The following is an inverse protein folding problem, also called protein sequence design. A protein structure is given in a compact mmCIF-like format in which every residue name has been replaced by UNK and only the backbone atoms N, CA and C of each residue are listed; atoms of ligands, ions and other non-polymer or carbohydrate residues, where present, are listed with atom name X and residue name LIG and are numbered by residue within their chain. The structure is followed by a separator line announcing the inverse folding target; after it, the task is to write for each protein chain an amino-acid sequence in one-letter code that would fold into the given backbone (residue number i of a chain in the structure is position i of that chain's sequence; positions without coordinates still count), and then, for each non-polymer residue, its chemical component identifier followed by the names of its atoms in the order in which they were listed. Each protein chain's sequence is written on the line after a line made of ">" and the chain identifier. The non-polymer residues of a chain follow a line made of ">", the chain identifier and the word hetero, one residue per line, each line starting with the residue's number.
data_IF_596941922318
#
_entry.id   IF_596941922318
#
_cell.length_a   1.000
_cell.length_b   1.000
_cell.length_c   1.000
_cell.angle_alpha   90.00
_cell.angle_beta   90.00
_cell.angle_gamma   90.00
#
_symmetry.space_group_name_H-M   'P 1'
#
loop_
_entity.id
_entity.type
_entity.pdbx_description
1 polymer ?
#
# COMPACT_ATOMS: atom_id res chain seq x y z
N UNK A 1 67.41 -14.55 28.22
CA UNK A 1 66.89 -14.63 26.88
C UNK A 1 64.93 -14.55 27.12
N UNK A 2 64.73 -13.42 27.40
CA UNK A 2 63.30 -13.06 27.82
C UNK A 2 62.47 -13.28 26.75
N UNK A 3 61.53 -13.91 26.85
CA UNK A 3 60.22 -14.28 26.18
C UNK A 3 59.12 -13.33 26.65
N UNK A 4 58.88 -12.36 25.24
CA UNK A 4 57.81 -11.08 25.26
C UNK A 4 56.62 -12.37 24.96
N UNK A 5 55.82 -12.19 25.63
CA UNK A 5 54.36 -12.97 25.28
C UNK A 5 53.31 -11.59 24.90
N UNK A 6 53.26 -11.42 23.64
CA UNK A 6 51.96 -10.67 23.31
C UNK A 6 50.76 -11.14 23.04
N UNK A 7 50.35 -10.40 24.18
CA UNK A 7 48.89 -10.74 23.99
C UNK A 7 47.90 -10.24 22.99
N UNK A 8 47.84 -10.65 22.12
CA UNK A 8 46.80 -10.05 21.07
C UNK A 8 44.69 -10.33 21.39
N UNK A 9 44.78 -9.13 22.21
CA UNK A 9 43.36 -8.65 22.78
C UNK A 9 42.17 -8.26 21.71
N UNK A 10 41.75 -9.28 21.35
CA UNK A 10 40.85 -9.57 20.29
C UNK A 10 39.58 -8.67 20.80
N UNK A 11 39.18 -7.30 20.72
CA UNK A 11 38.20 -6.80 20.66
C UNK A 11 37.02 -7.03 19.59
N UNK A 12 36.11 -7.71 19.90
CA UNK A 12 34.73 -7.93 19.40
C UNK A 12 33.93 -6.63 19.80
N UNK A 13 33.80 -6.16 18.51
CA UNK A 13 32.93 -5.04 18.57
C UNK A 13 31.95 -5.84 18.35
N UNK A 14 31.32 -6.51 19.65
CA UNK A 14 29.57 -6.43 19.49
C UNK A 14 28.60 -5.42 18.34
N UNK A 15 28.57 -5.14 17.43
CA UNK A 15 28.03 -4.09 16.66
C UNK A 15 26.27 -4.69 16.92
N UNK A 16 25.95 -4.06 18.35
CA UNK A 16 24.39 -4.50 18.95
C UNK A 16 23.77 -3.46 17.99
N UNK A 17 23.17 -3.84 16.77
CA UNK A 17 22.04 -3.53 16.03
C UNK A 17 21.08 -3.12 17.03
N UNK A 18 20.85 -2.03 17.49
CA UNK A 18 19.77 -1.66 18.03
C UNK A 18 18.47 -1.47 17.30
N UNK A 19 17.09 -2.48 17.10
CA UNK A 19 16.18 -1.91 16.98
C UNK A 19 15.77 -0.77 17.01
N UNK A 20 15.64 -0.57 15.77
CA UNK A 20 14.13 1.00 16.24
C UNK A 20 13.16 0.77 17.11
N UNK A 21 12.40 1.25 17.35
CA UNK A 21 11.18 1.58 18.17
C UNK A 21 9.88 1.33 16.83
N UNK A 22 9.78 1.59 15.84
CA UNK A 22 9.06 1.82 14.97
C UNK A 22 9.30 0.80 13.89
N UNK A 23 8.14 -0.15 13.47
CA UNK A 23 8.58 -1.00 12.21
C UNK A 23 8.03 -0.56 11.28
N UNK A 24 8.32 0.04 10.09
CA UNK A 24 7.98 0.19 8.70
C UNK A 24 7.53 -0.92 7.52
N UNK A 25 7.36 -0.66 6.41
CA UNK A 25 7.63 -1.69 5.21
C UNK A 25 8.06 -0.87 3.81
N UNK A 26 8.40 -1.82 3.44
CA UNK A 26 9.09 -1.70 1.54
C UNK A 26 8.67 -3.37 1.27
N UNK A 27 7.84 -2.91 0.01
CA UNK A 27 7.55 -3.61 -1.09
C UNK A 27 8.10 -2.95 -2.30
N UNK A 28 9.10 -4.21 -2.48
CA UNK A 28 9.62 -3.88 -3.93
C UNK A 28 10.24 -4.86 -5.14
N UNK A 29 10.37 -4.28 -6.03
CA UNK A 29 10.51 -5.48 -7.53
C UNK A 29 11.70 -6.30 -7.29
N UNK A 30 11.96 -7.22 -7.77
CA UNK A 30 13.72 -7.89 -8.11
C UNK A 30 13.97 -7.87 -9.43
N UNK A 31 13.52 -7.40 -10.08
CA UNK A 31 13.54 -6.66 -11.28
C UNK A 31 13.92 -5.23 -11.25
N UNK A 32 14.65 -4.83 -12.11
CA UNK A 32 14.93 -3.26 -12.26
C UNK A 32 14.48 -2.80 -13.86
N UNK A 33 13.75 -1.71 -13.95
CA UNK A 33 13.26 -1.25 -15.30
C UNK A 33 14.26 -0.19 -15.39
N UNK A 34 14.19 0.27 -16.70
CA UNK A 34 15.06 1.54 -17.85
C UNK A 34 13.72 1.98 -18.91
N UNK A 35 13.28 3.38 -18.17
CA UNK A 35 12.17 3.46 -19.09
C UNK A 35 11.02 3.12 -19.17
N UNK A 36 10.03 3.71 -18.83
CA UNK A 36 8.81 2.93 -18.78
C UNK A 36 7.38 4.26 -18.30
N UNK A 37 6.08 3.54 -19.01
CA UNK A 37 5.73 4.11 -17.57
C UNK A 37 5.07 2.90 -16.28
N UNK A 38 5.25 3.80 -14.80
CA UNK A 38 5.15 3.44 -14.38
C UNK A 38 3.47 3.74 -13.17
N UNK A 39 2.99 2.65 -13.15
CA UNK A 39 1.56 3.34 -12.38
C UNK A 39 0.82 2.69 -11.40
N UNK A 40 -0.09 2.80 -10.27
CA UNK A 40 -0.07 2.52 -9.13
C UNK A 40 -1.48 3.17 -9.22
N UNK A 41 -2.30 2.30 -8.29
CA UNK A 41 -3.13 2.79 -7.80
C UNK A 41 -3.65 2.48 -6.36
N UNK A 42 -3.87 3.69 -5.24
CA UNK A 42 -3.42 3.24 -3.47
C UNK A 42 -4.19 4.73 -3.15
N UNK A 43 -4.03 4.34 -2.02
CA UNK A 43 -4.56 5.24 -0.87
C UNK A 43 -3.43 5.51 0.24
N UNK A 44 -2.83 6.81 0.47
CA UNK A 44 -1.63 7.02 1.07
C UNK A 44 -2.26 7.33 2.47
N UNK A 45 -1.32 6.55 3.77
CA UNK A 45 -1.65 7.19 5.05
C UNK A 45 -1.50 8.45 5.24
N UNK A 46 -2.66 8.77 6.29
CA UNK A 46 -3.17 10.35 6.74
C UNK A 46 -2.67 10.65 8.39
N UNK A 47 -1.43 10.48 8.35
CA UNK A 47 -0.86 10.50 9.50
C UNK A 47 0.51 11.51 9.79
N UNK A 48 0.53 13.00 10.57
CA UNK A 48 1.67 13.59 10.88
C UNK A 48 2.62 13.00 11.01
N UNK A 49 4.15 13.26 10.60
CA UNK A 49 5.31 12.55 10.49
C UNK A 49 5.39 11.40 9.78
N UNK A 50 4.50 10.90 8.58
CA UNK A 50 4.33 9.91 7.98
C UNK A 50 5.32 10.24 6.38
N UNK A 51 5.75 9.21 5.63
CA UNK A 51 5.62 8.91 3.96
C UNK A 51 5.35 8.17 3.88
N UNK A 52 4.26 7.76 2.88
CA UNK A 52 4.31 6.73 1.84
C UNK A 52 4.08 6.89 0.85
N UNK A 53 4.75 6.28 -0.03
CA UNK A 53 5.19 6.43 -1.71
C UNK A 53 5.37 5.30 -2.41
N UNK A 54 5.09 5.65 -4.00
CA UNK A 54 5.44 4.76 -4.86
C UNK A 54 6.30 5.40 -5.75
N UNK A 55 7.90 4.70 -5.90
CA UNK A 55 9.10 5.19 -6.75
C UNK A 55 9.68 3.99 -7.51
N UNK A 56 10.59 4.68 -7.96
CA UNK A 56 11.67 4.19 -8.53
C UNK A 56 13.07 4.52 -8.20
N UNK A 57 13.76 3.72 -7.68
CA UNK A 57 15.17 3.74 -7.10
C UNK A 57 16.38 2.49 -7.75
N UNK A 58 17.70 3.31 -8.07
CA UNK A 58 18.45 2.74 -8.61
C UNK A 58 19.87 2.69 -7.65
N UNK A 59 19.64 0.94 -6.90
CA UNK A 59 20.77 0.62 -5.91
C UNK A 59 22.13 1.25 -6.11
N UNK A 60 22.29 2.65 -6.16
CA UNK A 60 24.03 3.10 -6.44
C UNK A 60 25.05 2.31 -5.68
N UNK A 61 26.14 2.04 -6.56
CA UNK A 61 27.55 1.86 -6.30
C UNK A 61 28.35 2.97 -6.07
N UNK A 62 29.99 2.88 -5.77
CA UNK A 62 30.68 3.86 -5.87
C UNK A 62 30.68 4.55 -7.29
N UNK A 63 30.71 3.22 -8.62
CA UNK A 63 30.85 3.42 -9.92
C UNK A 63 29.47 4.53 -10.70
N UNK A 64 28.32 4.25 -9.72
CA UNK A 64 26.80 4.71 -10.63
C UNK A 64 26.60 5.81 -9.09
N UNK A 65 25.46 6.38 -9.81
CA UNK A 65 25.15 7.61 -9.17
C UNK A 65 23.79 7.57 -8.66
N UNK A 66 22.86 8.22 -7.35
CA UNK A 66 21.83 8.16 -7.37
C UNK A 66 20.74 8.09 -8.42
N UNK A 67 20.24 7.43 -8.74
CA UNK A 67 18.84 7.98 -9.70
C UNK A 67 17.48 7.24 -8.84
N UNK A 68 16.11 7.95 -8.83
CA UNK A 68 15.22 7.79 -8.02
C UNK A 68 13.75 8.81 -8.76
N UNK A 69 12.73 8.38 -8.95
CA UNK A 69 11.40 8.59 -9.45
C UNK A 69 10.79 9.15 -8.06
N UNK A 70 10.07 10.01 -7.82
CA UNK A 70 9.18 10.00 -6.64
C UNK A 70 8.17 10.18 -6.46
N UNK A 71 6.72 9.69 -6.26
CA UNK A 71 5.42 9.77 -5.46
C UNK A 71 5.42 9.89 -3.86
N UNK A 72 5.43 10.68 -3.57
CA UNK A 72 5.44 10.97 -1.78
C UNK A 72 4.06 11.70 -1.78
N UNK A 73 3.69 10.90 -0.53
CA UNK A 73 2.76 11.66 0.24
C UNK A 73 3.26 11.40 1.55
N UNK A 74 2.97 13.19 2.46
CA UNK A 74 3.69 13.37 3.23
C UNK A 74 1.92 13.81 4.02
N UNK A 75 2.29 12.59 5.20
CA UNK A 75 0.71 12.14 5.96
C UNK A 75 0.10 13.63 6.68
N UNK A 76 0.58 14.73 6.01
CA UNK A 76 -0.15 15.76 6.82
C UNK A 76 -0.80 16.18 6.43
N UNK A 77 -2.28 17.16 6.86
CA UNK A 77 -3.64 17.33 7.15
C UNK A 77 -3.78 18.47 5.44
N UNK A 78 -3.27 18.16 4.72
CA UNK A 78 -2.89 18.62 3.07
C UNK A 78 -3.37 17.87 1.98
N UNK A 79 -3.82 18.51 0.84
CA UNK A 79 -4.19 17.94 -0.68
C UNK A 79 -3.45 18.09 -1.50
N UNK A 80 -2.17 18.05 -1.08
CA UNK A 80 -0.84 17.85 -1.71
C UNK A 80 -0.55 16.32 -2.30
N UNK A 81 0.46 16.18 -3.31
CA UNK A 81 1.17 15.19 -3.25
C UNK A 81 2.61 15.71 -3.87
N UNK A 82 3.62 14.95 -3.41
CA UNK A 82 4.80 15.60 -3.95
C UNK A 82 5.43 14.79 -4.45
N UNK A 83 6.16 15.06 -5.88
CA UNK A 83 6.94 14.75 -6.76
C UNK A 83 8.77 14.66 -6.35
N UNK A 84 9.15 14.14 -6.58
CA UNK A 84 10.63 14.46 -6.79
C UNK A 84 11.45 13.80 -7.79
N UNK A 85 12.88 14.08 -8.12
CA UNK A 85 13.33 13.42 -9.02
C UNK A 85 15.31 13.31 -8.19
N UNK A 86 15.77 12.70 -8.02
CA UNK A 86 16.88 12.58 -7.67
C UNK A 86 18.19 12.11 -8.98
N UNK A 87 19.19 12.44 -9.05
CA UNK A 87 20.12 12.75 -9.93
C UNK A 87 21.36 12.73 -9.17
N UNK A 88 22.57 11.82 -9.60
CA UNK A 88 23.80 12.37 -9.54
C UNK A 88 24.24 13.58 -8.51
N UNK A 89 24.00 14.49 -8.96
CA UNK A 89 24.58 15.66 -8.44
C UNK A 89 23.23 16.59 -8.04
N UNK A 90 22.10 16.31 -8.03
CA UNK A 90 21.22 17.05 -7.21
C UNK A 90 20.02 15.84 -6.73
N UNK A 91 19.76 16.21 -5.39
CA UNK A 91 18.82 15.20 -4.58
C UNK A 91 17.53 15.70 -4.58
N UNK A 92 17.25 17.03 -5.44
CA UNK A 92 15.61 17.59 -4.83
C UNK A 92 15.80 18.55 -6.26
N UNK A 93 14.58 17.83 -7.53
CA UNK A 93 14.05 18.79 -8.27
C UNK A 93 12.47 18.16 -7.75
N UNK A 94 12.24 18.86 -6.52
CA UNK A 94 10.92 19.19 -6.16
C UNK A 94 9.77 19.59 -6.82
N UNK A 95 8.37 19.13 -6.91
CA UNK A 95 7.22 19.76 -7.49
C UNK A 95 6.25 19.32 -6.27
N UNK A 96 5.65 20.17 -5.34
CA UNK A 96 4.44 20.25 -4.67
C UNK A 96 3.43 19.68 -5.41
N UNK A 97 2.30 19.37 -5.87
CA UNK A 97 1.45 19.41 -6.58
C UNK A 97 -0.16 19.00 -5.90
N UNK A 98 -0.74 20.37 -5.80
CA UNK A 98 -1.96 20.26 -4.77
C UNK A 98 -2.92 19.77 -6.01
N UNK A 99 -3.69 18.76 -5.26
CA UNK A 99 -5.08 17.89 -5.80
C UNK A 99 -6.53 19.15 -5.29
N UNK A 100 -7.01 18.34 -5.85
CA UNK A 100 -9.01 18.83 -5.94
C UNK A 100 -9.80 18.25 -4.85
N UNK A 101 -9.05 17.38 -4.76
CA UNK A 101 -9.52 15.89 -3.55
C UNK A 101 -8.64 16.09 -2.75
N UNK A 102 -8.87 15.10 -1.42
CA UNK A 102 -8.61 14.48 -0.19
C UNK A 102 -7.89 13.29 -0.71
N UNK A 103 -6.28 12.92 -1.08
CA UNK A 103 -5.66 11.73 -1.35
C UNK A 103 -6.04 10.64 -0.22
N UNK A 104 -6.25 11.23 0.75
CA UNK A 104 -6.08 10.03 1.82
C UNK A 104 -7.53 9.27 2.50
N UNK A 105 -9.02 9.88 1.69
CA UNK A 105 -10.09 9.42 1.56
C UNK A 105 -10.14 8.19 0.44
N UNK A 106 -9.73 7.88 -1.01
CA UNK A 106 -10.40 7.06 -1.78
C UNK A 106 -9.25 6.70 -2.65
N UNK A 107 -9.09 5.68 -3.07
CA UNK A 107 -8.06 5.29 -4.26
C UNK A 107 -8.19 6.32 -5.02
N UNK A 108 -6.91 6.12 -5.72
CA UNK A 108 -6.58 7.31 -6.87
C UNK A 108 -5.53 6.33 -7.77
N UNK A 109 -5.07 6.64 -9.18
CA UNK A 109 -4.52 6.44 -10.02
C UNK A 109 -3.23 7.53 -9.70
N UNK A 110 -1.84 7.07 -9.48
CA UNK A 110 -0.86 7.75 -9.82
C UNK A 110 0.29 7.11 -11.03
N UNK A 111 0.96 8.20 -11.64
CA UNK A 111 1.92 7.52 -12.43
C UNK A 111 2.73 8.43 -13.06
N UNK A 112 3.85 7.89 -13.06
CA UNK A 112 4.78 8.51 -13.92
C UNK A 112 5.60 8.13 -15.23
N UNK A 113 5.72 8.54 -16.55
CA UNK A 113 6.66 8.41 -17.52
C UNK A 113 7.82 8.66 -17.38
N UNK A 114 9.02 8.04 -17.64
CA UNK A 114 10.67 8.16 -17.60
C UNK A 114 10.80 7.58 -19.11
N UNK A 115 11.23 8.80 -19.42
CA UNK A 115 12.02 8.36 -21.16
C UNK A 115 13.03 8.74 -21.01
N UNK A 116 13.72 8.93 -22.11
CA UNK A 116 15.14 9.60 -22.56
C UNK A 116 15.34 10.89 -22.23
N UNK A 117 13.73 11.88 -22.53
CA UNK A 117 14.04 13.12 -22.67
C UNK A 117 12.98 13.81 -22.03
N UNK A 118 12.14 12.67 -21.29
CA UNK A 118 11.21 13.65 -19.84
C UNK A 118 11.08 12.52 -18.96
N UNK A 119 10.89 13.31 -17.76
CA UNK A 119 9.70 12.86 -16.67
C UNK A 119 8.29 13.39 -16.38
N UNK A 120 7.36 12.73 -16.46
CA UNK A 120 5.59 13.48 -17.05
C UNK A 120 5.21 12.66 -15.52
N UNK A 121 4.30 13.37 -14.21
CA UNK A 121 3.11 12.57 -13.59
C UNK A 121 2.28 12.93 -13.88
N UNK A 122 1.23 11.90 -13.51
CA UNK A 122 -0.17 12.02 -13.96
C UNK A 122 -0.62 11.67 -12.32
N UNK A 123 -2.10 12.21 -12.67
CA UNK A 123 -2.81 11.83 -10.98
C UNK A 123 -4.32 11.60 -12.32
N UNK A 124 -5.13 10.34 -11.79
CA UNK A 124 -6.43 9.87 -12.51
C UNK A 124 -6.37 9.78 -14.30
N UNK A 125 -5.31 9.50 -14.21
CA UNK A 125 -4.66 9.55 -15.93
C UNK A 125 -4.52 11.17 -16.60
N UNK A 126 -4.58 12.27 -15.56
CA UNK A 126 -4.57 13.15 -16.42
C UNK A 126 -2.72 13.69 -15.88
N UNK A 127 -1.89 14.73 -17.02
CA UNK A 127 -0.86 14.93 -16.95
C UNK A 127 -0.94 16.15 -15.82
N UNK A 128 -0.02 16.10 -14.62
CA UNK A 128 -0.47 17.39 -13.81
C UNK A 128 1.61 17.72 -13.82
N UNK A 129 1.71 17.24 -14.08
CA UNK A 129 3.35 17.78 -14.59
C UNK A 129 4.24 17.46 -15.47
N UNK A 130 5.08 18.07 -16.02
CA UNK A 130 6.27 17.38 -17.19
C UNK A 130 7.56 18.07 -16.80
N UNK A 131 8.44 17.53 -16.64
CA UNK A 131 9.55 17.97 -16.72
C UNK A 131 10.50 17.66 -17.61
N UNK A 132 11.95 18.05 -18.23
CA UNK A 132 12.75 18.20 -19.23
C UNK A 132 14.03 18.83 -18.93
N UNK A 133 15.53 18.37 -19.84
CA UNK A 133 16.05 19.05 -19.23
C UNK A 133 17.49 17.79 -19.05
N UNK A 134 18.84 19.07 -18.98
CA UNK A 134 19.82 18.05 -18.73
C UNK A 134 19.64 16.94 -17.86
N UNK A 135 19.55 17.31 -16.37
CA UNK A 135 19.56 16.32 -15.57
C UNK A 135 18.12 14.82 -15.77
N UNK A 136 17.62 14.88 -16.66
CA UNK A 136 16.37 13.99 -16.96
C UNK A 136 17.28 13.06 -17.71
N UNK A 137 18.35 12.91 -18.50
CA UNK A 137 19.40 12.79 -19.24
C UNK A 137 20.23 12.06 -18.58
N UNK A 138 20.71 12.68 -16.75
CA UNK A 138 21.21 11.81 -15.84
C UNK A 138 20.54 10.33 -15.40
N UNK A 139 18.92 10.32 -15.46
CA UNK A 139 18.03 8.97 -15.12
C UNK A 139 18.37 7.86 -16.60
N UNK A 140 19.69 6.99 -16.08
CA UNK A 140 19.94 6.53 -16.87
C UNK A 140 20.27 4.85 -16.64
N UNK A 141 20.70 4.70 -15.27
CA UNK A 141 20.24 3.63 -14.57
C UNK A 141 19.09 2.52 -14.29
N UNK A 142 18.90 1.34 -14.68
CA UNK A 142 17.99 0.74 -14.12
C UNK A 142 17.52 0.53 -12.39
N UNK A 143 15.97 0.76 -12.20
CA UNK A 143 15.45 1.33 -11.14
C UNK A 143 14.00 0.44 -10.83
N UNK A 144 14.86 -0.33 -9.63
CA UNK A 144 13.58 -1.14 -8.84
C UNK A 144 12.27 -0.33 -8.82
N UNK A 145 10.81 -1.04 -8.94
CA UNK A 145 9.74 -0.36 -8.47
C UNK A 145 9.26 -0.66 -6.83
N UNK A 146 9.45 -0.10 -6.14
CA UNK A 146 9.06 0.81 -4.72
C UNK A 146 8.16 0.90 -4.01
N UNK A 147 7.38 0.34 -3.35
CA UNK A 147 6.65 1.13 -2.16
C UNK A 147 7.15 0.81 -1.09
N UNK A 148 6.58 2.18 -0.02
CA UNK A 148 7.39 1.83 1.46
C UNK A 148 6.39 2.71 2.30
N UNK A 149 6.19 2.77 3.81
CA UNK A 149 6.05 3.48 4.95
C UNK A 149 6.39 3.90 5.79
N UNK A 150 6.93 4.78 6.40
CA UNK A 150 8.08 5.46 7.07
C UNK A 150 8.11 6.70 8.04
N UNK A 151 8.42 6.83 8.75
CA UNK A 151 8.42 8.38 9.69
C UNK A 151 9.97 8.53 9.71
N UNK A 152 10.21 9.58 8.90
CA UNK A 152 11.24 10.64 8.92
C UNK A 152 11.73 11.50 9.85
N UNK A 153 12.71 11.08 10.05
CA UNK A 153 13.78 12.14 11.46
C UNK A 153 13.31 13.78 11.31
N UNK A 154 12.65 14.01 9.62
CA UNK A 154 12.56 15.79 9.57
C UNK A 154 11.80 16.54 9.49
N UNK A 155 11.10 17.05 10.96
CA UNK A 155 10.10 17.54 11.19
C UNK A 155 9.77 18.30 10.30
N UNK A 156 10.60 19.63 9.84
CA UNK A 156 10.17 20.49 8.73
C UNK A 156 9.81 19.65 7.62
N UNK A 157 10.03 18.37 7.19
CA UNK A 157 9.57 17.78 6.05
C UNK A 157 7.93 17.43 6.43
N UNK A 158 7.99 16.65 7.30
CA UNK A 158 6.91 15.80 7.34
C UNK A 158 4.99 16.15 8.61
N UNK A 159 6.32 17.18 9.26
CA UNK A 159 5.30 17.21 10.65
C UNK A 159 6.62 16.80 12.14
N UNK A 160 5.30 16.71 12.90
CA UNK A 160 5.99 16.18 14.21
C UNK A 160 5.06 15.09 14.42
N UNK A 161 5.86 13.94 14.83
CA UNK A 161 5.64 12.15 15.15
C UNK A 161 5.11 12.92 16.00
N UNK A 162 3.84 11.26 16.46
CA UNK A 162 2.73 11.43 17.73
C UNK A 162 2.70 9.80 18.14
N UNK A 163 3.22 9.14 18.56
CA UNK A 163 2.66 7.58 18.84
C UNK A 163 1.47 7.08 18.71
N UNK A 164 0.31 8.32 19.13
CA UNK A 164 -0.72 7.73 19.32
C UNK A 164 -1.32 7.43 17.78
N UNK A 165 -0.60 8.06 16.19
CA UNK A 165 -1.02 7.81 15.30
C UNK A 165 -0.41 6.22 14.32
N UNK A 166 -0.11 5.75 15.37
CA UNK A 166 -0.16 3.65 14.91
C UNK A 166 -1.32 2.91 15.03
N UNK A 167 -1.99 1.74 14.72
CA UNK A 167 -0.75 2.20 13.51
C UNK A 167 -1.01 3.01 12.28
N UNK A 168 -0.20 3.63 11.45
CA UNK A 168 -0.73 4.03 9.94
C UNK A 168 -0.37 3.36 8.99
N UNK A 169 -1.27 3.49 7.82
CA UNK A 169 -1.07 2.22 6.71
C UNK A 169 -1.89 2.79 5.70
N UNK A 170 -0.75 2.43 4.71
CA UNK A 170 -1.03 3.10 2.91
C UNK A 170 -1.56 1.28 2.44
N UNK A 171 -2.71 1.95 1.46
CA UNK A 171 -2.90 0.48 1.11
C UNK A 171 -2.75 0.57 -0.80
N UNK A 172 -2.69 -0.05 -0.89
CA UNK A 172 -2.01 -0.28 -2.48
C UNK A 172 -3.05 -1.39 -3.49
N UNK A 173 -3.37 -0.89 -4.20
CA UNK A 173 -5.00 -1.70 -5.01
C UNK A 173 -4.03 -2.77 -6.52
N UNK A 174 -3.45 -1.50 -6.73
CA UNK A 174 -2.95 -2.82 -8.45
C UNK A 174 -0.96 -1.79 -8.65
N UNK A 175 -0.15 -2.72 -9.21
CA UNK A 175 1.02 -1.94 -9.68
C UNK A 175 0.97 -2.47 -11.36
N UNK A 176 1.31 -1.23 -12.57
CA UNK A 176 1.31 -1.73 -13.46
C UNK A 176 3.15 -1.34 -14.13
N UNK A 177 3.76 -1.86 -15.11
CA UNK A 177 4.78 -1.48 -15.86
C UNK A 177 4.30 -1.76 -17.15
N UNK A 178 4.56 -0.02 -17.89
CA UNK A 178 4.08 -0.20 -19.18
C UNK A 178 5.98 -0.15 -20.17
N UNK A 179 6.46 -0.60 -20.63
CA UNK A 179 7.80 -0.31 -21.26
C UNK A 179 7.51 0.31 -22.21
N UNK A 180 8.43 1.20 -22.34
CA UNK A 180 8.91 3.09 -23.50
C UNK A 180 9.18 2.12 -25.24
N UNK A 181 8.14 2.45 -25.99
CA UNK A 181 7.97 1.76 -27.33
C UNK A 181 7.52 2.73 -28.05
N UNK A 182 8.82 3.54 -28.74
CA UNK A 182 8.58 4.80 -29.54
C UNK A 182 7.93 4.40 -30.24
N UNK A 183 6.98 4.96 -30.77
CA UNK A 183 6.28 4.46 -32.73
C UNK A 183 5.70 3.38 -32.26
N UNK A 184 5.67 2.33 -31.20
CA UNK A 184 5.10 0.64 -31.54
C UNK A 184 4.37 0.80 -30.75
N UNK A 185 4.06 1.53 -29.54
CA UNK A 185 3.17 1.66 -28.65
C UNK A 185 1.97 1.23 -28.82
N UNK A 186 1.05 1.39 -27.76
CA UNK A 186 -0.50 1.41 -27.60
C UNK A 186 -0.81 1.67 -26.21
N UNK A 187 0.09 2.84 -25.51
CA UNK A 187 -0.39 3.20 -24.35
C UNK A 187 0.38 4.33 -23.96
N UNK A 188 -0.38 5.09 -22.71
CA UNK A 188 -0.20 6.14 -22.27
C UNK A 188 0.53 7.19 -23.38
N UNK A 189 1.44 8.44 -23.35
CA UNK A 189 1.46 9.72 -24.12
C UNK A 189 1.99 8.99 -25.64
N UNK A 190 1.36 9.99 -26.49
CA UNK A 190 1.54 9.56 -27.49
C UNK A 190 1.74 7.79 -28.26
N UNK A 191 0.92 7.07 -27.30
CA UNK A 191 0.79 5.36 -27.65
C UNK A 191 2.24 4.75 -27.58
N UNK A 192 3.50 5.09 -26.70
CA UNK A 192 5.02 5.20 -26.79
C UNK A 192 4.92 4.80 -26.14
N UNK A 193 3.98 3.45 -25.45
CA UNK A 193 4.39 2.75 -24.28
C UNK A 193 3.63 1.44 -24.38
N UNK A 194 4.02 0.51 -23.98
CA UNK A 194 3.11 -1.14 -24.28
C UNK A 194 3.35 -1.81 -23.00
N UNK A 195 2.17 -2.08 -22.32
CA UNK A 195 1.78 -2.55 -21.28
C UNK A 195 2.98 -3.97 -20.83
N UNK A 196 3.61 -4.32 -20.03
CA UNK A 196 3.91 -5.71 -19.68
C UNK A 196 3.54 -6.61 -18.93
N UNK A 197 3.19 -5.86 -17.80
CA UNK A 197 2.43 -6.50 -16.50
C UNK A 197 1.55 -5.47 -15.76
N UNK A 198 1.12 -6.03 -15.35
CA UNK A 198 0.14 -5.35 -14.25
C UNK A 198 -0.39 -6.22 -12.90
N UNK A 199 -0.34 -5.98 -11.88
CA UNK A 199 -0.07 -7.18 -10.34
C UNK A 199 -0.98 -6.19 -9.66
N UNK A 200 -2.59 -7.34 -9.33
CA UNK A 200 -3.69 -6.63 -8.79
C UNK A 200 -3.31 -7.08 -7.47
N UNK A 201 -2.40 -6.95 -6.67
CA UNK A 201 -1.67 -7.44 -5.03
C UNK A 201 -2.88 -8.29 -4.85
N UNK A 202 -3.28 -9.14 -5.04
CA UNK A 202 -4.01 -9.80 -4.24
C UNK A 202 -3.23 -11.01 -3.27
N UNK A 203 -1.60 -11.20 -3.71
CA UNK A 203 -1.15 -12.21 -3.41
C UNK A 203 0.02 -12.00 -3.12
N UNK A 204 0.99 -12.55 -1.92
CA UNK A 204 2.54 -12.06 -2.65
C UNK A 204 2.93 -12.95 -3.55
N UNK A 205 3.41 -12.28 -4.56
CA UNK A 205 3.97 -13.42 -5.81
C UNK A 205 5.69 -13.17 -5.55
N UNK A 206 6.02 -14.07 -5.06
CA UNK A 206 7.66 -13.85 -4.12
C UNK A 206 8.52 -13.69 -5.43
N UNK A 207 8.15 -15.01 -7.03
CA UNK A 207 9.16 -14.24 -8.24
C UNK A 207 9.39 -13.14 -8.30
N UNK A 208 8.59 -11.95 -8.26
CA UNK A 208 8.14 -10.59 -8.81
C UNK A 208 8.70 -10.22 -7.97
N UNK A 209 8.25 -10.22 -6.28
CA UNK A 209 8.67 -9.06 -5.35
C UNK A 209 9.60 -9.73 -3.97
N UNK A 210 9.73 -8.50 -3.26
CA UNK A 210 10.15 -8.80 -2.55
C UNK A 210 9.67 -7.87 -0.94
N UNK A 211 9.81 -8.58 0.01
CA UNK A 211 9.70 -7.58 1.13
C UNK A 211 11.15 -7.15 1.86
N UNK A 212 11.42 -5.75 1.87
CA UNK A 212 12.87 -5.26 2.34
C UNK A 212 13.00 -5.70 3.99
N UNK A 213 14.18 -6.02 4.49
CA UNK A 213 14.43 -5.87 6.17
C UNK A 213 15.47 -5.10 6.55
N UNK A 214 15.51 -3.89 5.99
CA UNK A 214 16.45 -2.74 6.41
C UNK A 214 15.95 -1.81 6.71
N UNK A 215 16.89 -0.81 7.30
CA UNK A 215 16.70 0.74 7.16
C UNK A 215 17.49 1.55 6.99
N UNK A 216 17.48 2.68 7.20
CA UNK A 216 18.35 3.92 6.27
C UNK A 216 18.34 5.09 7.16
N UNK A 217 19.32 5.82 6.64
CA UNK A 217 19.93 6.91 7.75
C UNK A 217 18.81 7.93 7.70
N UNK A 218 18.08 8.85 8.82
CA UNK A 218 16.95 9.51 8.73
C UNK A 218 15.67 8.68 8.64
N UNK A 219 15.43 7.56 8.02
CA UNK A 219 13.81 6.89 9.15
C UNK A 219 14.47 6.44 10.35
N UNK A 220 13.24 6.42 11.15
CA UNK A 220 13.05 6.29 12.61
C UNK A 220 12.71 4.61 12.50
N UNK A 221 11.84 3.89 11.69
CA UNK A 221 11.47 3.06 11.39
C UNK A 221 12.97 1.52 10.93
N UNK A 222 12.47 0.39 11.41
CA UNK A 222 13.33 -1.03 10.71
C UNK A 222 12.07 -1.06 9.75
N UNK A 223 12.60 -1.63 8.42
CA UNK A 223 11.38 -1.88 7.49
C UNK A 223 11.59 -3.65 7.79
N UNK A 224 10.27 -4.27 8.10
CA UNK A 224 9.95 -5.55 8.30
C UNK A 224 8.90 -5.99 7.83
N UNK A 225 8.98 -7.70 7.19
CA UNK A 225 8.20 -8.67 6.17
C UNK A 225 6.78 -8.69 6.92
N UNK A 226 6.43 -8.56 8.24
CA UNK A 226 5.25 -8.86 8.65
C UNK A 226 4.46 -7.42 9.15
N UNK A 227 4.91 -6.57 8.27
CA UNK A 227 4.21 -4.80 8.10
C UNK A 227 3.71 -4.89 6.32
N UNK A 228 4.32 -6.00 5.43
CA UNK A 228 3.77 -5.79 3.98
C UNK A 228 2.63 -7.33 4.45
N UNK A 229 1.23 -6.44 4.16
CA UNK A 229 0.40 -7.59 4.41
C UNK A 229 -0.78 -7.58 2.85
N UNK A 230 -1.18 -8.45 2.90
CA UNK A 230 -1.98 -8.96 2.01
C UNK A 230 -3.35 -8.89 2.53
N UNK A 231 -4.04 -8.42 1.98
CA UNK A 231 -5.39 -8.21 3.08
C UNK A 231 -6.92 -9.20 2.28
N UNK A 232 -7.67 -9.61 2.68
CA UNK A 232 -8.35 -10.47 2.04
C UNK A 232 -9.58 -9.85 0.99
N UNK A 233 -9.13 -8.72 1.57
CA UNK A 233 -9.90 -7.48 0.35
C UNK A 233 -9.50 -7.36 -0.77
N UNK A 234 -7.94 -8.02 -1.10
CA UNK A 234 -7.97 -8.11 -2.35
C UNK A 234 -7.23 -6.62 -2.55
N UNK A 235 -5.75 -6.31 -1.21
CA UNK A 235 -4.94 -5.19 -1.72
C UNK A 235 -3.65 -5.81 -0.70
N UNK A 236 -2.62 -4.77 -1.17
CA UNK A 236 -1.37 -4.80 0.12
C UNK A 236 -1.49 -3.83 0.90
N UNK A 237 -1.64 -3.77 2.00
CA UNK A 237 -1.37 -2.82 3.29
C UNK A 237 -0.07 -3.01 3.56
N UNK A 238 0.52 -1.76 3.17
CA UNK A 238 2.63 -1.22 3.94
C UNK A 238 2.19 -0.67 5.50
N UNK A 239 2.45 -1.07 6.61
CA UNK A 239 1.71 -0.35 7.75
C UNK A 239 3.45 0.18 8.62
N UNK A 240 3.12 1.12 9.41
CA UNK A 240 3.88 1.64 10.37
C UNK A 240 3.59 1.25 11.59
N UNK A 241 4.10 0.26 12.54
CA UNK A 241 3.58 -0.13 13.60
C UNK A 241 4.71 0.41 14.76
N UNK A 242 4.54 0.10 16.24
CA UNK A 242 5.48 -0.40 17.28
C UNK A 242 5.81 -1.42 16.79
N UNK A 243 7.07 -2.37 17.70
CA UNK A 243 7.31 -3.17 17.94
C UNK A 243 6.67 -4.70 18.66
N UNK A 244 5.39 -3.85 19.14
CA UNK A 244 4.28 -5.31 19.69
C UNK A 244 3.70 -5.22 18.50
N UNK A 245 3.04 -4.55 17.98
CA UNK A 245 1.51 -4.61 16.88
C UNK A 245 2.11 -4.89 15.71
N UNK A 246 2.69 -5.95 15.10
CA UNK A 246 3.15 -5.88 13.78
C UNK A 246 1.76 -6.25 12.61
N UNK A 247 2.34 -5.56 11.61
CA UNK A 247 1.09 -6.14 10.63
C UNK A 247 -0.05 -4.89 11.29
N UNK A 248 -0.75 -5.09 9.83
CA UNK A 248 -2.84 -5.27 9.57
C UNK A 248 -3.21 -5.78 10.62
N UNK A 249 -3.89 -5.78 11.48
CA UNK A 249 -5.54 -6.43 12.26
C UNK A 249 -6.58 -5.21 12.10
N UNK A 250 -7.29 -5.93 11.16
CA UNK A 250 -9.02 -5.15 11.42
C UNK A 250 -9.42 -5.08 12.20
N UNK A 251 -9.52 -4.33 12.83
CA UNK A 251 -10.64 -4.04 14.04
C UNK A 251 -12.02 -3.44 13.69
N UNK A 252 -12.42 -3.41 12.50
CA UNK A 252 -13.47 -2.90 12.00
C UNK A 252 -14.33 -3.75 12.29
N UNK A 253 -15.56 -3.90 12.91
CA UNK A 253 -16.45 -5.13 12.98
C UNK A 253 -17.41 -5.03 11.49
N UNK A 254 -17.32 -5.95 10.86
CA UNK A 254 -18.58 -6.15 9.51
C UNK A 254 -20.17 -5.28 10.12
N UNK A 255 -20.23 -4.20 9.12
CA UNK A 255 -21.68 -4.07 9.32
C UNK A 255 -22.48 -4.13 8.13
N UNK A 256 -24.08 -4.53 8.50
CA UNK A 256 -25.05 -4.53 7.98
C UNK A 256 -24.93 -3.38 6.99
N UNK A 257 -24.97 -4.10 5.57
CA UNK A 257 -25.22 -2.62 4.68
C UNK A 257 -26.46 -3.01 4.29
N UNK A 258 -27.33 -3.93 3.98
CA UNK A 258 -28.82 -4.19 3.93
C UNK A 258 -29.38 -5.55 3.62
N UNK A 259 -30.58 -5.93 4.35
CA UNK A 259 -31.21 -6.97 4.10
C UNK A 259 -31.98 -6.40 3.02
N UNK A 260 -32.42 -7.84 2.09
CA UNK A 260 -33.58 -7.59 0.97
C UNK A 260 -33.68 -9.17 0.57
N UNK A 261 -35.53 -9.35 0.37
CA UNK A 261 -36.08 -10.34 0.04
C UNK A 261 -35.70 -11.01 -1.03
N UNK A 262 -35.43 -12.15 -1.26
CA UNK A 262 -35.46 -13.00 -2.58
C UNK A 262 -37.08 -13.66 -3.16
N UNK A 263 -37.20 -14.06 -4.35
CA UNK A 263 -38.01 -14.26 -5.05
C UNK A 263 -38.16 -15.37 -4.60
N UNK A 264 -37.53 -16.29 -3.82
CA UNK A 264 -37.86 -17.38 -3.11
C UNK A 264 -37.80 -17.35 -1.98
N UNK A 265 -38.57 -16.27 -1.32
CA UNK A 265 -39.13 -16.33 0.28
C UNK A 265 -37.73 -16.37 1.02
N UNK A 266 -36.62 -15.92 0.30
CA UNK A 266 -35.38 -16.10 1.35
C UNK A 266 -34.93 -14.01 2.32
N UNK A 267 -34.11 -14.26 2.53
CA UNK A 267 -33.38 -12.89 3.46
C UNK A 267 -31.99 -12.98 2.67
N UNK A 268 -31.69 -11.96 1.74
CA UNK A 268 -30.10 -12.29 2.01
C UNK A 268 -29.70 -10.96 2.43
N UNK A 269 -28.78 -10.52 3.53
CA UNK A 269 -28.02 -10.15 4.15
C UNK A 269 -27.05 -9.79 3.61
N UNK A 270 -26.53 -8.56 3.19
CA UNK A 270 -25.07 -8.44 2.61
C UNK A 270 -24.21 -7.10 3.89
N UNK A 271 -22.93 -7.58 3.88
CA UNK A 271 -21.67 -7.42 5.18
C UNK A 271 -20.91 -6.17 4.32
N UNK A 272 -20.19 -5.09 4.95
CA UNK A 272 -19.44 -4.02 4.46
C UNK A 272 -18.41 -4.76 4.26
N UNK A 273 -17.90 -6.24 4.55
CA UNK A 273 -16.87 -6.73 4.37
C UNK A 273 -16.77 -8.13 4.46
N UNK A 274 -15.65 -9.18 3.85
CA UNK A 274 -15.89 -10.40 4.26
C UNK A 274 -15.88 -11.11 5.77
N UNK A 275 -16.53 -11.47 6.19
CA UNK A 275 -17.37 -12.19 7.16
C UNK A 275 -16.66 -13.57 7.57
N UNK A 276 -16.54 -14.00 9.00
CA UNK A 276 -16.00 -15.50 9.02
C UNK A 276 -17.22 -16.18 8.79
N UNK A 277 -16.87 -17.32 8.42
CA UNK A 277 -18.33 -17.90 8.14
C UNK A 277 -19.06 -19.09 9.02
N UNK A 278 -18.56 -19.10 10.43
CA UNK A 278 -18.52 -19.51 11.46
C UNK A 278 -20.10 -18.93 12.28
N UNK A 279 -19.18 -17.77 12.32
CA UNK A 279 -20.08 -16.31 13.11
C UNK A 279 -21.40 -16.21 12.06
N UNK A 280 -21.08 -16.12 10.77
CA UNK A 280 -22.21 -16.22 9.51
C UNK A 280 -23.21 -17.05 9.62
N UNK A 281 -23.09 -18.23 10.00
CA UNK A 281 -24.24 -19.07 9.67
C UNK A 281 -24.61 -19.70 11.32
N UNK A 282 -23.97 -18.91 12.22
CA UNK A 282 -24.53 -18.73 13.33
C UNK A 282 -26.46 -18.13 13.51
N UNK A 283 -26.91 -19.09 13.78
CA UNK A 283 -28.78 -18.82 13.89
C UNK A 283 -28.20 -17.68 15.34
N UNK A 284 -28.13 -17.87 16.33
CA UNK A 284 -28.21 -16.77 17.47
C UNK A 284 -27.82 -15.33 17.12
N UNK A 285 -26.91 -15.35 15.82
CA UNK A 285 -26.53 -14.09 15.78
C UNK A 285 -27.47 -13.17 14.68
N UNK A 286 -28.20 -13.75 14.26
CA UNK A 286 -29.86 -13.30 13.65
C UNK A 286 -30.85 -12.99 14.63
N UNK A 287 -32.00 -12.43 14.09
CA UNK A 287 -33.09 -11.88 14.99
C UNK A 287 -33.93 -10.97 13.92
N UNK A 288 -35.01 -11.79 13.57
CA UNK A 288 -36.29 -11.17 12.63
C UNK A 288 -37.42 -11.54 12.94
N UNK A 289 -38.19 -10.25 14.18
CA UNK A 289 -39.28 -10.87 14.96
C UNK A 289 -40.18 -10.82 14.09
N UNK A 290 -40.62 -12.12 14.50
CA UNK A 290 -42.28 -12.65 14.02
C UNK A 290 -41.98 -13.90 12.90
N UNK A 291 -40.62 -14.36 12.54
CA UNK A 291 -40.07 -15.04 11.95
C UNK A 291 -38.99 -16.51 12.79
N UNK A 292 -39.16 -17.78 12.20
CA UNK A 292 -38.23 -18.57 13.14
C UNK A 292 -37.53 -19.13 11.75
N UNK A 293 -36.13 -18.71 11.82
CA UNK A 293 -35.00 -18.65 11.23
C UNK A 293 -34.69 -20.36 10.90
N UNK A 294 -34.77 -21.18 10.00
CA UNK A 294 -34.41 -22.88 9.59
C UNK A 294 -33.30 -22.82 9.68
N UNK A 295 -32.53 -21.96 8.38
CA UNK A 295 -31.37 -22.06 7.80
C UNK A 295 -30.78 -21.20 7.44
N UNK A 296 -28.94 -20.62 7.26
CA UNK A 296 -28.37 -20.04 6.93
C UNK A 296 -26.95 -20.61 6.05
N UNK A 297 -27.63 -19.80 4.52
CA UNK A 297 -26.38 -20.44 3.88
C UNK A 297 -25.48 -19.39 3.68
N UNK A 298 -24.33 -19.25 3.75
CA UNK A 298 -22.85 -18.80 3.41
C UNK A 298 -22.93 -18.61 2.26
N UNK A 299 -22.94 -17.69 1.47
CA UNK A 299 -22.62 -16.86 -0.27
C UNK A 299 -21.03 -17.28 -0.81
N UNK A 300 -20.77 -17.24 -1.53
CA UNK A 300 -19.74 -17.06 -2.16
C UNK A 300 -18.72 -16.06 -2.31
N UNK A 301 -19.41 -14.96 -2.59
CA UNK A 301 -18.89 -13.07 -2.32
C UNK A 301 -18.29 -12.99 -0.76
N UNK A 302 -18.28 -13.81 0.35
CA UNK A 302 -18.01 -14.39 1.32
C UNK A 302 -18.50 -12.95 2.03
N UNK A 303 -19.59 -12.14 2.18
CA UNK A 303 -19.69 -10.80 2.58
C UNK A 303 -21.61 -11.01 2.32
N UNK A 304 -22.27 -11.83 2.40
CA UNK A 304 -23.23 -12.51 2.27
C UNK A 304 -24.11 -13.18 2.89
N UNK A 305 -25.12 -13.57 3.45
CA UNK A 305 -25.65 -14.56 4.05
C UNK A 305 -26.88 -14.69 3.17
N UNK A 306 -27.94 -15.65 2.79
CA UNK A 306 -28.87 -16.14 2.81
C UNK A 306 -29.72 -16.91 3.91
N UNK A 307 -30.64 -16.35 4.14
CA UNK A 307 -31.28 -16.48 5.00
C UNK A 307 -32.85 -17.17 4.83
N UNK A 308 -33.04 -18.52 5.47
CA UNK A 308 -34.29 -19.10 5.34
C UNK A 308 -35.23 -18.80 6.25
N UNK A 309 -36.45 -18.78 6.41
CA UNK A 309 -37.32 -18.60 7.66
C UNK A 309 -38.74 -19.52 7.09
N UNK A 310 -39.05 -19.77 8.47
CA UNK A 310 -41.05 -20.40 7.87
C UNK A 310 -41.33 -19.43 8.01
N UNK A 311 -43.03 -19.27 7.32
CA UNK A 311 -43.63 -18.00 7.64
C UNK A 311 -43.36 -16.63 7.42
N UNK A 312 -42.49 -16.96 6.25
CA UNK A 312 -42.23 -15.61 5.40
C UNK A 312 -43.38 -14.90 4.83
N UNK A 313 -44.10 -13.57 5.03
CA UNK A 313 -45.02 -13.09 4.93
C UNK A 313 -44.61 -11.94 3.70
N UNK A 314 -44.77 -12.19 1.76
CA UNK A 314 -44.22 -11.09 1.16
C UNK A 314 -44.54 -9.70 1.32
N UNK A 315 -45.89 -9.56 1.82
CA UNK A 315 -46.70 -8.45 2.39
C UNK A 315 -46.86 -7.48 3.49
N UNK A 316 -45.84 -8.30 4.45
CA UNK A 316 -45.28 -7.28 5.57
C UNK A 316 -43.38 -6.90 5.58
N UNK A 317 -43.08 -6.22 6.30
CA UNK A 317 -41.93 -5.59 6.23
C UNK A 317 -41.39 -6.28 7.88
N UNK A 318 -40.10 -6.74 7.62
CA UNK A 318 -39.29 -7.45 8.93
C UNK A 318 -38.24 -6.28 8.77
N UNK A 319 -38.08 -6.21 10.36
CA UNK A 319 -36.68 -5.74 10.54
C UNK A 319 -35.70 -6.96 10.93
N UNK A 320 -34.56 -6.77 10.16
CA UNK A 320 -33.07 -8.17 10.46
C UNK A 320 -32.10 -7.19 11.21
N UNK A 321 -32.14 -8.05 12.65
CA UNK A 321 -31.45 -7.44 13.69
C UNK A 321 -29.90 -8.40 13.96
N UNK A 322 -28.69 -7.81 13.42
CA UNK A 322 -27.97 -8.70 13.51
C UNK A 322 -26.71 -8.69 14.51
N UNK A 323 -25.86 -9.77 14.92
CA UNK A 323 -24.99 -9.36 16.13
C UNK A 323 -23.76 -10.63 15.98
N UNK A 324 -22.53 -10.02 16.71
CA UNK A 324 -21.39 -11.30 16.81
C UNK A 324 -21.13 -11.58 15.91
N UNK A 325 -21.15 -10.89 14.41
CA UNK A 325 -20.72 -11.44 13.32
C UNK A 325 -19.04 -11.00 13.49
N UNK A 326 -18.28 -11.68 12.88
CA UNK A 326 -17.06 -11.41 13.10
C UNK A 326 -16.06 -11.35 11.78
N UNK A 327 -15.00 -10.55 11.51
CA UNK A 327 -14.07 -10.63 10.58
C UNK A 327 -13.38 -12.00 10.28
N UNK A 328 -13.01 -12.16 9.29
CA UNK A 328 -12.94 -13.32 8.62
C UNK A 328 -10.75 -13.29 9.06
#
# INVERSE_FOLDING_TARGET
>A
MNKIFFLLFLFVVNNLLFSKNYKGAEYRTKESFVYGRFEVRYKPARKEGVVSSFFTYHEFTSQTGWNEIDIEFIGRNDNHVQFNIITPNQKFHIRNQYLDFDPYLEFHDYAFEWTPDYVAYFVDGNEVWKTQGEFVSMLKYPQKIMMNIWNPVYTNWVGTWNDAYLPAIAEYDYISYSSFTPDSGNYGTNNNFTLQWKDELDYFDENRWEKATHTFGGNQADFIEENAVFSNSSSLYLCLTDEVNLGYVDKIKPTLLYARENYDNSITCMFSEEIDSVSAINKSNYTIPGLSISEIEFQKDKRSVKIISSNFDTTLTYNVIVNNIADK
#
